data_IF_872071977132
#
_entry.id   IF_872071977132
#
_cell.length_a   1.000
_cell.length_b   1.000
_cell.length_c   1.000
_cell.angle_alpha   90.00
_cell.angle_beta   90.00
_cell.angle_gamma   90.00
#
_symmetry.space_group_name_H-M   'P 1'
#
loop_
_entity.id
_entity.type
_entity.pdbx_description
1 polymer ?
#
# COMPACT_ATOMS: atom_id res chain seq x y z
N UNK A 1 6.02 18.21 -23.95
CA UNK A 1 6.08 18.04 -22.42
C UNK A 1 6.57 16.79 -22.04
N UNK A 2 7.33 16.16 -21.37
CA UNK A 2 7.33 15.02 -20.69
C UNK A 2 6.50 14.58 -19.62
N UNK A 3 5.30 13.05 -19.71
CA UNK A 3 5.13 12.42 -18.78
C UNK A 3 6.09 12.01 -17.76
N UNK A 4 5.67 12.44 -15.94
CA UNK A 4 6.46 11.99 -15.12
C UNK A 4 5.61 11.06 -14.38
N UNK A 5 5.90 9.58 -14.34
CA UNK A 5 5.43 8.51 -13.90
C UNK A 5 5.78 8.76 -12.40
N UNK A 6 5.25 9.34 -11.56
CA UNK A 6 5.94 9.51 -10.38
C UNK A 6 6.00 7.69 -9.64
N UNK A 7 7.48 7.11 -9.48
CA UNK A 7 7.29 6.07 -9.27
C UNK A 7 7.87 6.30 -7.68
N UNK A 8 6.34 5.41 -7.32
CA UNK A 8 6.34 5.38 -6.22
C UNK A 8 7.21 4.23 -5.61
N UNK A 9 7.73 4.57 -4.41
CA UNK A 9 8.72 3.50 -3.65
C UNK A 9 7.75 2.28 -3.22
N UNK A 10 8.52 1.23 -3.68
CA UNK A 10 7.10 -0.13 -3.66
C UNK A 10 7.08 0.00 -2.16
N UNK A 11 7.86 0.13 -1.36
CA UNK A 11 8.42 -0.05 0.53
C UNK A 11 7.54 1.03 0.43
N UNK A 12 7.20 1.79 0.68
CA UNK A 12 6.23 3.35 0.99
C UNK A 12 5.25 2.82 0.84
N UNK A 13 4.76 2.10 -0.51
CA UNK A 13 3.28 2.02 -0.55
C UNK A 13 2.63 0.70 0.00
N UNK A 14 3.65 0.03 0.69
CA UNK A 14 3.18 -1.34 1.02
C UNK A 14 3.17 -0.24 2.56
N UNK A 15 4.20 0.05 3.21
CA UNK A 15 4.16 0.88 4.48
C UNK A 15 1.94 1.81 4.43
N UNK A 16 2.44 2.40 3.81
CA UNK A 16 0.57 3.40 3.48
C UNK A 16 0.13 2.26 3.75
N UNK A 17 -0.53 1.33 2.98
CA UNK A 17 -0.98 0.10 2.34
C UNK A 17 -1.81 -0.38 3.82
N UNK A 18 -0.77 -1.48 4.73
CA UNK A 18 -0.61 -1.72 5.76
C UNK A 18 -1.08 -0.64 6.77
N UNK A 19 -0.75 0.85 6.83
CA UNK A 19 -1.16 1.85 7.70
C UNK A 19 -3.48 1.96 7.41
N UNK A 20 -3.45 2.22 6.46
CA UNK A 20 -4.89 2.17 6.07
C UNK A 20 -5.64 0.64 6.38
N UNK A 21 -4.69 -0.50 6.68
CA UNK A 21 -5.70 -1.78 6.97
C UNK A 21 -5.79 -1.66 8.71
N UNK A 22 -4.84 -1.37 8.77
CA UNK A 22 -4.66 -1.18 10.65
C UNK A 22 -5.88 -0.34 11.25
N UNK A 23 -6.05 1.10 10.57
CA UNK A 23 -6.71 2.16 10.81
C UNK A 23 -8.10 1.39 10.47
N UNK A 24 -8.84 0.97 9.79
CA UNK A 24 -9.99 0.40 9.22
C UNK A 24 -10.28 -0.75 10.14
N UNK A 25 -9.28 -1.52 10.87
CA UNK A 25 -9.79 -2.56 12.46
C UNK A 25 -9.45 -1.85 13.32
N UNK A 26 -9.32 -0.60 13.63
CA UNK A 26 -9.95 0.43 14.73
C UNK A 26 -8.40 0.64 15.42
N UNK A 27 -7.34 0.41 14.79
CA UNK A 27 -5.73 0.41 15.31
C UNK A 27 -5.48 1.78 14.80
N UNK A 28 -4.60 2.29 16.31
CA UNK A 28 -3.85 3.28 15.75
C UNK A 28 -2.02 3.04 15.02
N UNK A 29 -2.30 3.44 13.97
CA UNK A 29 -1.37 3.15 12.73
C UNK A 29 -0.79 4.44 11.98
N UNK A 30 0.38 4.76 12.14
CA UNK A 30 0.70 6.24 11.52
C UNK A 30 2.27 5.78 10.78
N UNK A 31 2.11 6.77 9.71
CA UNK A 31 3.40 6.34 8.63
C UNK A 31 4.94 7.89 9.36
N UNK A 32 5.53 7.57 10.27
CA UNK A 32 6.19 8.77 11.04
C UNK A 32 7.82 8.34 10.99
N UNK A 33 8.58 9.69 11.72
CA UNK A 33 10.17 9.47 11.55
C UNK A 33 10.05 8.83 13.17
N UNK A 34 11.02 7.72 13.02
CA UNK A 34 11.58 7.00 14.21
C UNK A 34 12.72 8.21 15.10
N UNK A 35 11.99 8.41 16.64
CA UNK A 35 13.14 8.80 17.25
C UNK A 35 14.61 8.70 17.26
N UNK A 36 15.69 9.21 17.18
CA UNK A 36 17.14 8.63 16.57
C UNK A 36 17.77 8.36 18.25
N UNK A 37 16.78 8.63 18.63
CA UNK A 37 17.36 8.70 20.54
C UNK A 37 17.31 7.35 21.46
N UNK A 38 18.29 7.08 21.85
CA UNK A 38 18.43 6.08 22.88
C UNK A 38 18.63 4.89 22.45
N UNK A 39 18.79 2.93 22.82
CA UNK A 39 19.13 1.71 21.84
C UNK A 39 17.47 1.74 21.24
N UNK A 40 18.04 1.17 19.85
CA UNK A 40 16.77 0.42 19.23
C UNK A 40 16.92 -1.27 18.87
N UNK A 41 16.06 -1.72 18.77
CA UNK A 41 16.39 -3.53 18.54
C UNK A 41 15.36 -3.70 17.61
N UNK A 42 16.18 -4.33 16.83
CA UNK A 42 15.41 -4.82 15.58
C UNK A 42 14.57 -6.43 16.01
N UNK A 43 13.45 -6.17 15.25
CA UNK A 43 13.40 -7.22 15.44
C UNK A 43 12.44 -8.12 13.88
N UNK A 44 12.46 -9.61 13.84
CA UNK A 44 11.79 -9.76 12.90
C UNK A 44 10.68 -11.11 12.98
N UNK A 45 9.85 -11.58 11.91
CA UNK A 45 9.65 -13.25 12.51
C UNK A 45 10.54 -14.36 11.89
N UNK A 46 10.52 -14.94 12.46
CA UNK A 46 11.17 -16.48 11.86
C UNK A 46 11.31 -16.74 10.70
N UNK A 47 10.42 -16.16 9.96
CA UNK A 47 10.62 -16.54 7.99
C UNK A 47 11.82 -15.15 7.69
N UNK A 48 11.93 -14.25 8.49
CA UNK A 48 12.25 -12.59 8.03
C UNK A 48 11.57 -12.12 6.69
N UNK A 49 9.74 -12.48 6.88
CA UNK A 49 8.97 -11.86 6.53
C UNK A 49 8.89 -10.30 6.15
N UNK A 50 8.90 -9.99 7.61
CA UNK A 50 8.57 -8.54 8.07
C UNK A 50 9.35 -8.13 9.22
N UNK A 51 10.44 -7.02 9.30
CA UNK A 51 10.93 -6.07 10.36
C UNK A 51 10.33 -5.08 10.80
N UNK A 52 10.51 -5.11 12.34
CA UNK A 52 10.20 -3.55 12.90
C UNK A 52 11.43 -3.58 14.22
N UNK A 53 11.01 -2.20 14.41
CA UNK A 53 11.93 -1.93 15.48
C UNK A 53 11.19 -1.37 16.69
N UNK A 54 11.85 -1.55 17.69
CA UNK A 54 11.37 -1.52 19.39
C UNK A 54 12.61 -0.46 20.10
N UNK A 55 12.28 0.35 20.86
CA UNK A 55 12.51 0.94 21.84
C UNK A 55 12.29 -0.30 23.31
N UNK A 56 13.31 -1.26 23.32
CA UNK A 56 13.51 -2.21 24.93
C UNK A 56 12.77 -1.19 25.95
N UNK A 57 13.18 0.08 26.09
CA UNK A 57 12.85 0.70 27.82
C UNK A 57 11.28 1.20 27.20
N UNK A 58 10.83 1.29 26.45
CA UNK A 58 9.21 1.72 26.21
C UNK A 58 8.30 0.90 25.92
N UNK A 59 8.93 -0.47 25.72
CA UNK A 59 8.32 -1.80 25.73
C UNK A 59 7.94 -2.33 27.22
N UNK A 60 8.90 -2.95 27.75
CA UNK A 60 9.08 -2.68 29.30
C UNK A 60 8.68 -1.89 29.68
N UNK A 61 8.40 -0.46 29.69
CA UNK A 61 7.14 -0.12 30.44
C UNK A 61 5.57 -0.35 29.94
N UNK A 62 5.41 -0.40 29.22
CA UNK A 62 4.18 -1.09 28.72
C UNK A 62 3.86 -2.76 29.44
N UNK A 63 4.70 -3.35 29.23
CA UNK A 63 4.91 -4.93 30.03
C UNK A 63 4.77 -5.13 31.50
N UNK A 64 5.95 -3.88 31.86
CA UNK A 64 5.91 -4.22 33.15
C UNK A 64 6.13 -2.73 33.95
N UNK A 65 5.44 -1.83 34.15
CA UNK A 65 6.12 -0.56 34.55
C UNK A 65 6.61 -0.66 35.84
N UNK A 66 6.26 -1.79 36.72
CA UNK A 66 7.31 -1.74 38.05
C UNK A 66 8.42 -2.44 37.99
N UNK A 67 8.73 -3.39 36.91
CA UNK A 67 10.28 -3.70 36.10
C UNK A 67 11.03 -2.65 35.44
N UNK A 68 10.12 -1.95 34.87
CA UNK A 68 10.56 -0.59 34.39
C UNK A 68 11.59 0.24 35.14
N UNK A 69 11.28 0.99 36.15
CA UNK A 69 11.83 1.66 37.05
C UNK A 69 12.77 0.81 37.73
N UNK A 70 12.47 -0.12 37.73
CA UNK A 70 14.22 -1.31 38.34
C UNK A 70 15.18 -1.99 37.76
N UNK A 71 14.76 -1.79 36.10
CA UNK A 71 16.32 -2.11 35.20
C UNK A 71 16.62 -1.09 34.72
N UNK A 72 16.08 0.49 34.76
CA UNK A 72 17.04 1.59 34.93
C UNK A 72 17.82 1.84 36.16
N UNK A 73 16.83 1.30 36.52
CA UNK A 73 17.94 1.38 37.96
C UNK A 73 18.65 0.97 38.56
N UNK A 74 18.71 -0.51 37.88
CA UNK A 74 19.90 -1.43 37.93
C UNK A 74 20.68 -1.50 36.92
N UNK A 75 20.92 -0.88 35.61
CA UNK A 75 21.35 -0.70 34.98
C UNK A 75 21.08 -2.36 34.24
N UNK A 76 19.86 -2.76 34.11
CA UNK A 76 19.69 -4.21 33.75
C UNK A 76 18.92 -4.03 32.52
N UNK A 77 19.11 -2.90 31.56
CA UNK A 77 18.74 -2.68 30.19
C UNK A 77 19.33 -3.99 29.14
N UNK A 78 20.41 -4.85 29.32
CA UNK A 78 20.87 -5.90 28.38
C UNK A 78 20.01 -6.93 28.61
N UNK A 79 19.01 -7.10 29.95
CA UNK A 79 18.77 -8.45 30.10
C UNK A 79 17.10 -8.14 28.87
N UNK A 80 16.69 -7.35 28.53
CA UNK A 80 15.63 -7.30 27.99
C UNK A 80 15.55 -7.86 26.57
N UNK A 81 16.39 -7.74 25.99
CA UNK A 81 16.62 -8.44 24.60
C UNK A 81 16.34 -10.41 24.89
N UNK A 82 17.77 -10.54 25.80
CA UNK A 82 16.85 -12.26 26.11
C UNK A 82 15.67 -12.67 26.07
N UNK A 83 15.30 -11.79 26.99
CA UNK A 83 13.86 -11.80 27.45
C UNK A 83 12.71 -11.87 26.26
N UNK A 84 13.04 -10.61 25.55
CA UNK A 84 11.84 -10.51 24.88
C UNK A 84 11.97 -11.74 23.56
N UNK A 85 13.29 -12.50 23.25
CA UNK A 85 13.83 -13.56 22.56
C UNK A 85 13.14 -14.29 23.23
N UNK A 86 13.16 -14.86 24.04
CA UNK A 86 12.45 -15.69 24.79
C UNK A 86 11.20 -16.02 25.25
N UNK A 87 10.42 -14.68 24.86
CA UNK A 87 8.92 -14.50 25.27
C UNK A 87 8.24 -14.93 24.00
N UNK A 88 6.97 -16.32 24.12
CA UNK A 88 6.68 -16.37 23.08
C UNK A 88 5.00 -15.56 23.23
N UNK A 89 5.10 -15.02 21.57
CA UNK A 89 3.72 -13.81 20.84
C UNK A 89 4.09 -12.78 21.91
N UNK A 90 5.41 -12.13 21.54
CA UNK A 90 5.46 -10.63 22.87
C UNK A 90 4.69 -9.58 21.99
N UNK A 91 3.80 -9.66 21.02
CA UNK A 91 3.38 -8.83 20.68
C UNK A 91 1.59 -8.89 19.75
N UNK A 92 0.47 -8.70 20.09
CA UNK A 92 -0.52 -9.32 18.92
C UNK A 92 -1.04 -8.41 18.61
N UNK A 93 -0.61 -8.26 17.48
CA UNK A 93 -0.85 -7.87 16.30
C UNK A 93 -1.95 -8.08 15.53
N UNK A 94 -2.94 -7.12 15.08
CA UNK A 94 -4.20 -7.46 14.56
C UNK A 94 -4.68 -7.68 13.25
N UNK A 95 -3.78 -7.89 12.46
CA UNK A 95 -3.18 -8.18 10.95
C UNK A 95 -2.61 -9.21 11.05
N UNK A 96 -3.25 -10.60 10.73
CA UNK A 96 -2.83 -11.49 10.40
C UNK A 96 -1.57 -12.63 9.70
N UNK A 97 -1.07 -11.71 9.19
CA UNK A 97 0.26 -12.27 8.01
C UNK A 97 1.43 -11.20 8.79
N UNK A 98 1.42 -10.75 9.96
CA UNK A 98 2.15 -10.45 10.68
C UNK A 98 2.45 -11.02 11.95
N UNK A 99 1.27 -11.67 12.31
CA UNK A 99 1.38 -12.47 13.14
C UNK A 99 2.57 -13.30 13.30
N UNK A 100 3.22 -13.23 14.94
CA UNK A 100 4.63 -13.97 15.28
C UNK A 100 4.26 -14.73 16.04
N UNK A 101 4.60 -16.48 16.27
CA UNK A 101 4.79 -16.57 17.74
C UNK A 101 6.18 -16.00 18.33
N UNK A 102 7.34 -16.45 17.65
CA UNK A 102 8.64 -16.52 18.23
C UNK A 102 9.53 -15.60 17.09
N UNK A 103 9.58 -14.05 17.58
CA UNK A 103 10.41 -13.34 16.94
C UNK A 103 12.30 -13.64 17.57
N UNK A 104 12.90 -13.37 16.06
CA UNK A 104 14.36 -13.13 15.77
C UNK A 104 14.32 -11.70 16.05
N UNK A 105 15.30 -11.46 17.47
CA UNK A 105 15.48 -10.21 18.00
C UNK A 105 17.24 -9.82 17.71
N UNK A 106 17.72 -8.65 17.35
CA UNK A 106 18.72 -8.35 17.17
C UNK A 106 19.79 -8.00 18.11
N UNK A 107 20.67 -7.50 18.14
CA UNK A 107 21.52 -6.79 19.50
C UNK A 107 20.80 -5.35 19.04
N UNK A 108 20.95 -4.59 20.40
CA UNK A 108 20.78 -3.12 20.39
C UNK A 108 21.41 -2.58 19.55
N UNK A 109 21.05 -1.01 18.82
CA UNK A 109 21.83 -0.17 17.73
C UNK A 109 21.54 1.17 18.41
N UNK A 110 22.22 2.11 18.15
CA UNK A 110 21.93 3.35 18.56
C UNK A 110 21.09 3.36 17.54
N UNK A 111 20.19 4.37 17.82
CA UNK A 111 18.63 5.17 16.90
C UNK A 111 19.90 5.41 15.48
N UNK A 112 21.07 6.32 15.45
CA UNK A 112 21.48 6.31 14.23
C UNK A 112 21.68 5.60 13.22
N UNK A 113 21.93 4.42 13.55
CA UNK A 113 21.80 3.29 12.64
C UNK A 113 19.90 2.79 12.11
N UNK A 114 18.92 3.49 12.63
CA UNK A 114 17.63 3.49 11.93
C UNK A 114 17.75 3.71 10.46
N UNK A 115 17.12 3.24 9.66
CA UNK A 115 16.67 3.32 8.31
C UNK A 115 16.35 5.31 7.81
N UNK A 116 16.63 5.56 7.31
CA UNK A 116 16.22 6.72 6.49
C UNK A 116 14.92 6.51 5.81
N UNK A 117 14.12 7.45 6.45
CA UNK A 117 12.81 7.47 6.19
C UNK A 117 11.83 7.05 7.02
N UNK A 118 10.30 7.59 6.16
CA UNK A 118 9.35 7.10 7.43
C UNK A 118 9.40 5.54 7.68
N UNK A 119 9.03 5.00 8.88
CA UNK A 119 8.39 3.83 9.03
C UNK A 119 6.91 3.72 9.40
N UNK A 120 6.53 2.52 9.20
CA UNK A 120 4.80 1.90 9.96
C UNK A 120 5.02 1.98 11.40
N UNK A 121 4.49 3.17 12.06
CA UNK A 121 4.49 2.98 13.48
C UNK A 121 2.97 2.09 14.03
N UNK A 122 2.97 1.06 14.28
CA UNK A 122 1.57 0.50 14.75
C UNK A 122 1.78 0.59 16.20
N UNK A 123 0.69 1.16 17.31
CA UNK A 123 0.36 0.77 18.51
C UNK A 123 0.15 -0.90 18.66
N UNK A 124 1.02 -0.81 19.97
CA UNK A 124 0.29 -2.60 20.40
C UNK A 124 0.09 -2.45 22.02
N UNK A 125 -0.99 -3.48 22.24
CA UNK A 125 -1.25 -3.43 23.98
C UNK A 125 0.33 -3.14 24.80
N UNK A 126 1.33 -3.56 24.36
CA UNK A 126 2.81 -4.16 24.47
C UNK A 126 3.69 -3.02 24.14
N UNK A 127 3.41 -1.71 23.34
CA UNK A 127 4.27 -1.23 23.11
C UNK A 127 4.37 -0.69 21.78
N UNK A 128 4.66 0.34 21.31
CA UNK A 128 4.96 0.67 20.07
C UNK A 128 6.09 -0.04 18.96
N UNK A 129 5.50 -0.09 18.06
CA UNK A 129 6.40 -1.25 16.42
C UNK A 129 6.42 -0.24 15.41
N UNK A 130 7.79 0.11 15.06
CA UNK A 130 8.28 0.64 14.12
C UNK A 130 8.52 -0.82 13.11
N UNK A 131 7.59 -0.33 12.07
CA UNK A 131 7.54 -1.30 10.80
C UNK A 131 8.91 -0.81 9.60
N UNK A 132 9.80 -1.49 9.25
CA UNK A 132 11.09 -0.99 8.42
C UNK A 132 10.44 -1.41 7.01
N UNK A 133 10.06 -3.13 7.03
CA UNK A 133 10.13 -3.68 6.01
C UNK A 133 8.78 -5.08 6.73
N UNK A 134 7.77 -5.02 5.59
CA UNK A 134 6.48 -5.68 5.50
C UNK A 134 5.96 -7.06 4.51
N UNK A 135 5.75 -7.95 4.75
CA UNK A 135 6.06 -9.12 3.59
C UNK A 135 4.81 -8.45 2.78
N UNK A 136 4.93 -8.71 1.43
CA UNK A 136 3.93 -8.65 0.48
C UNK A 136 2.68 -9.20 0.73
N UNK A 137 1.69 -8.19 0.92
CA UNK A 137 0.64 -8.45 1.34
C UNK A 137 -0.41 -9.65 0.58
N UNK A 138 -0.59 -11.08 0.80
CA UNK A 138 -1.14 -11.77 0.04
C UNK A 138 -2.37 -11.39 -0.71
N UNK A 139 -2.19 -10.52 -1.74
CA UNK A 139 -3.27 -9.59 -2.27
C UNK A 139 -4.83 -9.90 -1.31
N UNK A 140 -5.27 -9.19 -0.30
CA UNK A 140 -6.67 -9.58 0.32
C UNK A 140 -7.62 -9.77 -0.34
N UNK A 141 -8.01 -10.58 -0.81
CA UNK A 141 -8.91 -11.03 -1.73
C UNK A 141 -9.76 -10.21 -2.51
N UNK A 142 -9.09 -9.57 -3.35
CA UNK A 142 -8.94 -8.58 -4.10
C UNK A 142 -8.14 -8.99 -5.44
N UNK A 143 -8.00 -10.36 -5.97
CA UNK A 143 -7.59 -10.48 -6.98
C UNK A 143 -7.86 -8.98 -8.19
N UNK A 144 -7.26 -8.04 -8.03
CA UNK A 144 -6.75 -7.14 -9.00
C UNK A 144 -6.96 -8.06 -10.43
N UNK A 145 -7.58 -8.80 -11.52
CA UNK A 145 -7.22 -9.60 -12.49
C UNK A 145 -5.98 -8.87 -13.34
N UNK A 146 -4.86 -9.97 -12.79
CA UNK A 146 -3.45 -8.98 -13.77
C UNK A 146 -3.61 -9.30 -15.10
N UNK A 147 -4.75 -9.92 -15.76
CA UNK A 147 -5.02 -10.36 -17.04
C UNK A 147 -6.75 -9.83 -17.13
N UNK A 148 -7.20 -8.88 -16.76
CA UNK A 148 -8.58 -8.06 -17.20
C UNK A 148 -8.23 -7.51 -18.69
N UNK A 149 -8.54 -8.12 -19.70
CA UNK A 149 -8.05 -6.99 -20.73
C UNK A 149 -9.20 -6.24 -21.06
N UNK A 150 -8.93 -5.03 -21.56
CA UNK A 150 -10.07 -4.19 -21.46
C UNK A 150 -10.58 -3.77 -22.67
N UNK A 151 -11.33 -3.52 -23.57
CA UNK A 151 -11.95 -3.64 -24.73
C UNK A 151 -11.76 -1.74 -25.16
N UNK A 152 -11.22 -1.43 -25.68
CA UNK A 152 -10.45 -0.12 -26.23
C UNK A 152 -11.55 -0.01 -27.46
N UNK A 153 -12.24 1.21 -27.15
CA UNK A 153 -12.81 1.46 -29.06
C UNK A 153 -12.21 3.27 -29.04
N UNK A 154 -11.86 2.73 -30.48
CA UNK A 154 -11.40 4.18 -30.85
C UNK A 154 -12.15 4.67 -31.98
N UNK A 155 -13.29 5.31 -31.92
CA UNK A 155 -14.38 5.88 -32.44
C UNK A 155 -13.57 7.30 -33.09
N UNK A 156 -14.10 7.08 -34.47
CA UNK A 156 -13.72 8.43 -34.91
C UNK A 156 -15.03 9.26 -35.49
N UNK A 157 -16.32 8.89 -35.23
CA UNK A 157 -17.41 9.92 -34.66
C UNK A 157 -19.33 9.19 -34.61
N UNK A 158 -19.38 9.56 -34.66
CA UNK A 158 -21.35 9.14 -34.26
C UNK A 158 -22.46 9.92 -34.72
N UNK A 159 -23.38 8.70 -35.52
CA UNK A 159 -24.57 9.46 -35.95
C UNK A 159 -25.76 8.66 -34.68
N UNK A 160 -26.71 9.50 -34.53
CA UNK A 160 -28.00 9.58 -33.78
C UNK A 160 -28.89 8.67 -34.95
N UNK A 161 -29.44 7.11 -34.75
CA UNK A 161 -30.25 7.00 -36.06
C UNK A 161 -31.41 6.55 -35.37
N UNK A 162 -32.80 6.63 -36.16
CA UNK A 162 -33.80 6.18 -35.85
C UNK A 162 -33.70 4.30 -36.16
N UNK A 163 -34.41 3.46 -34.74
CA UNK A 163 -34.51 2.27 -34.86
C UNK A 163 -34.91 2.01 -36.42
N UNK A 164 -35.53 2.68 -36.59
CA UNK A 164 -36.56 2.11 -38.36
C UNK A 164 -35.07 1.81 -39.11
N UNK A 165 -34.39 2.59 -39.04
CA UNK A 165 -33.33 2.48 -40.16
C UNK A 165 -32.32 1.46 -40.28
N UNK A 166 -32.24 1.11 -38.90
CA UNK A 166 -31.19 -0.30 -38.40
C UNK A 166 -31.59 -1.56 -39.12
N UNK A 167 -33.25 -1.70 -39.56
CA UNK A 167 -33.48 -2.68 -40.26
C UNK A 167 -33.47 -2.72 -41.67
N UNK A 168 -32.72 -1.60 -42.04
CA UNK A 168 -32.83 -1.22 -43.44
C UNK A 168 -31.63 -1.64 -44.13
N UNK A 169 -30.64 -1.42 -43.78
CA UNK A 169 -29.30 -1.09 -43.34
C UNK A 169 -28.60 -2.59 -43.88
N UNK A 170 -28.49 -2.23 -45.49
CA UNK A 170 -27.81 -3.22 -46.24
C UNK A 170 -26.19 -3.14 -46.75
N UNK A 171 -25.59 -4.27 -47.19
CA UNK A 171 -24.22 -4.17 -47.28
C UNK A 171 -24.47 -3.27 -49.05
N UNK A 172 -23.38 -1.82 -49.26
CA UNK A 172 -23.47 -1.19 -50.54
C UNK A 172 -23.76 0.15 -49.76
N UNK A 173 -24.73 0.30 -48.58
CA UNK A 173 -25.44 1.63 -48.19
C UNK A 173 -24.02 2.49 -47.33
N UNK A 174 -23.84 3.88 -47.30
CA UNK A 174 -22.80 4.73 -46.73
C UNK A 174 -24.06 5.51 -45.86
N UNK A 175 -23.38 4.95 -44.67
CA UNK A 175 -23.67 5.83 -43.50
C UNK A 175 -22.85 6.86 -43.13
N UNK A 176 -23.64 8.33 -42.87
CA UNK A 176 -22.87 9.34 -43.08
C UNK A 176 -22.59 9.27 -41.31
N UNK A 177 -21.33 10.36 -41.15
CA UNK A 177 -20.47 10.14 -39.73
C UNK A 177 -21.38 12.16 -39.31
N UNK A 178 -22.31 12.06 -38.75
CA UNK A 178 -22.74 13.72 -38.59
C UNK A 178 -21.81 14.11 -37.41
N UNK A 179 -21.21 13.88 -36.24
CA UNK A 179 -20.64 14.25 -35.20
C UNK A 179 -19.48 13.37 -35.39
N UNK A 180 -18.08 14.04 -35.92
CA UNK A 180 -16.87 14.02 -36.13
C UNK A 180 -15.96 14.07 -34.33
N UNK A 181 -15.53 12.89 -33.69
CA UNK A 181 -15.26 12.88 -32.58
C UNK A 181 -13.58 11.86 -32.75
N UNK A 182 -12.81 12.39 -32.41
CA UNK A 182 -11.62 11.30 -31.87
C UNK A 182 -11.53 11.24 -30.40
N UNK A 183 -12.27 10.35 -30.29
CA UNK A 183 -12.74 10.05 -28.65
C UNK A 183 -11.92 7.98 -28.62
N UNK A 184 -11.38 7.91 -27.25
CA UNK A 184 -11.23 6.43 -26.54
C UNK A 184 -12.13 6.43 -25.81
N UNK A 185 -12.80 5.25 -26.02
CA UNK A 185 -13.81 4.36 -25.36
C UNK A 185 -13.47 3.15 -24.02
N UNK A 186 -13.80 3.05 -23.10
CA UNK A 186 -13.87 1.48 -22.58
C UNK A 186 -15.39 1.44 -22.19
N UNK A 187 -15.98 0.67 -22.88
CA UNK A 187 -17.33 0.48 -22.36
C UNK A 187 -18.02 1.21 -22.94
N UNK A 188 -19.10 2.43 -22.06
CA UNK A 188 -19.31 3.84 -22.40
C UNK A 188 -18.74 4.55 -21.78
N UNK A 189 -17.27 4.45 -21.08
CA UNK A 189 -16.60 5.87 -20.47
C UNK A 189 -15.55 6.29 -21.42
N UNK A 190 -15.72 7.49 -21.76
CA UNK A 190 -15.17 8.08 -22.11
C UNK A 190 -13.54 8.56 -21.70
N UNK A 191 -12.71 7.84 -22.21
CA UNK A 191 -11.22 7.82 -21.92
C UNK A 191 -10.58 9.27 -21.74
N UNK A 192 -10.89 9.46 -23.20
CA UNK A 192 -10.16 11.22 -23.50
C UNK A 192 -10.25 10.74 -25.41
N UNK A 193 -8.52 11.54 -26.08
CA UNK A 193 -8.80 11.92 -27.34
C UNK A 193 -7.32 11.26 -27.95
N UNK A 194 -7.64 10.99 -29.16
CA UNK A 194 -6.61 10.38 -30.21
C UNK A 194 -6.49 10.67 -31.24
N UNK A 195 -5.01 10.86 -31.81
CA UNK A 195 -5.06 11.63 -33.45
C UNK A 195 -4.29 10.66 -33.67
N UNK A 196 -4.90 10.68 -35.17
CA UNK A 196 -4.09 9.57 -36.31
C UNK A 196 -2.93 9.93 -36.80
N UNK A 197 -2.02 9.54 -37.24
CA UNK A 197 -0.64 9.71 -37.40
C UNK A 197 -0.25 8.42 -38.76
N UNK A 198 0.68 8.57 -39.61
CA UNK A 198 0.95 8.18 -40.47
C UNK A 198 1.93 6.81 -39.85
N UNK A 199 1.19 5.49 -39.46
CA UNK A 199 1.27 4.42 -39.34
C UNK A 199 0.72 4.44 -37.70
N UNK A 200 -0.15 4.62 -37.32
CA UNK A 200 -0.83 4.50 -35.98
C UNK A 200 -1.72 5.63 -35.48
N UNK A 201 -2.41 5.36 -34.44
CA UNK A 201 -3.24 6.29 -33.65
C UNK A 201 -2.08 6.71 -32.14
N UNK A 202 -1.90 7.53 -31.64
CA UNK A 202 -1.37 8.55 -30.65
C UNK A 202 -2.70 8.53 -29.68
N UNK A 203 -2.25 8.36 -28.50
CA UNK A 203 -3.67 8.98 -27.47
C UNK A 203 -2.93 9.93 -27.04
N UNK A 204 -3.77 10.98 -26.61
CA UNK A 204 -3.19 12.57 -26.28
C UNK A 204 -3.53 12.06 -24.70
N UNK A 205 -4.60 12.23 -24.45
CA UNK A 205 -4.85 12.32 -22.85
C UNK A 205 -5.66 10.51 -22.46
N UNK A 206 -5.76 10.48 -21.23
CA UNK A 206 -6.76 9.11 -20.55
C UNK A 206 -6.94 9.93 -19.12
N UNK A 207 -7.68 10.37 -19.45
CA UNK A 207 -8.66 10.92 -17.93
C UNK A 207 -9.07 9.40 -17.03
N UNK A 208 -8.11 8.69 -16.59
CA UNK A 208 -8.29 7.71 -15.74
C UNK A 208 -8.33 8.74 -14.27
N UNK A 209 -9.74 9.56 -13.99
CA UNK A 209 -9.48 10.14 -13.01
C UNK A 209 -10.27 9.17 -11.35
N UNK A 210 -9.06 9.07 -10.48
CA UNK A 210 -9.39 8.20 -9.42
C UNK A 210 -11.18 8.16 -9.15
N UNK A 211 -11.41 6.96 -9.01
CA UNK A 211 -13.10 6.28 -8.30
C UNK A 211 -12.15 6.80 -6.91
N UNK A 212 -12.40 7.47 -6.54
CA UNK A 212 -12.62 7.33 -4.92
C UNK A 212 -14.41 6.98 -4.48
N UNK A 213 -14.14 5.94 -3.50
CA UNK A 213 -15.22 5.32 -3.08
C UNK A 213 -16.25 5.83 -2.64
N UNK A 214 -17.11 6.72 -3.47
CA UNK A 214 -18.30 7.27 -2.77
C UNK A 214 -19.21 6.16 -2.20
N UNK A 215 -18.91 5.55 -0.59
CA UNK A 215 -19.92 4.86 0.05
C UNK A 215 -21.08 5.81 0.31
N UNK A 216 -22.35 5.88 0.14
CA UNK A 216 -23.34 5.90 0.49
C UNK A 216 -23.67 5.20 1.63
#
# INVERSE_FOLDING_TARGET
MSLRVRQIDRREWLLAQTAAECQRNGQEATLEYPTRQGMWVRLSDSEKRWSAWIKPGDWLEHVSPALAGAAVSAGAEHLIVPWLAATERPFELPVPHLSCRHLCVEDPVPGSALPEGKLLHIMSDRGGLWFEYLPELPAAGGGRPKMLRWPLHFVIGSSDTQRALLGRIGIGDVLLIRTSSADVYCYAKKLGHFNRVEGGIIVETLDIQHIEEEKK
#
